data_IF_082946710498
#
_entry.id   IF_082946710498
#
_cell.length_a   1.000
_cell.length_b   1.000
_cell.length_c   1.000
_cell.angle_alpha   90.00
_cell.angle_beta   90.00
_cell.angle_gamma   90.00
#
_symmetry.space_group_name_H-M   'P 1'
#
loop_
_entity.id
_entity.type
_entity.pdbx_description
1 polymer ?
#
# COMPACT_ATOMS: atom_id res chain seq x y z
N UNK A 1 -13.15 -5.82 16.71
CA UNK A 1 -13.52 -5.52 14.85
C UNK A 1 -12.86 -6.26 13.89
N UNK A 2 -13.43 -6.51 12.68
CA UNK A 2 -13.16 -7.46 12.16
C UNK A 2 -11.98 -6.58 11.09
N UNK A 3 -10.90 -6.85 10.48
CA UNK A 3 -9.88 -6.25 10.41
C UNK A 3 -9.96 -5.87 8.71
N UNK A 4 -9.63 -4.94 8.06
CA UNK A 4 -10.13 -4.50 6.56
C UNK A 4 -8.62 -4.19 5.91
N UNK A 5 -8.36 -3.88 4.64
CA UNK A 5 -7.96 -3.73 3.81
C UNK A 5 -7.82 -2.54 3.11
N UNK A 6 -7.66 -1.68 2.85
CA UNK A 6 -7.66 -1.29 1.16
C UNK A 6 -6.70 -1.58 0.08
N UNK A 7 -7.59 -1.87 -0.92
CA UNK A 7 -7.33 -2.56 -2.34
C UNK A 7 -7.64 -2.06 -3.24
N UNK A 8 -6.86 -1.55 -4.19
CA UNK A 8 -7.44 -0.46 -5.33
C UNK A 8 -8.14 0.82 -5.05
N UNK A 9 -8.17 1.34 -3.89
CA UNK A 9 -8.50 2.30 -3.24
C UNK A 9 -10.00 1.99 -2.36
N UNK A 10 -10.77 0.72 -2.52
CA UNK A 10 -11.88 0.29 -1.88
C UNK A 10 -11.12 -0.61 -0.22
N UNK A 11 -12.15 -0.70 0.64
CA UNK A 11 -12.08 -0.73 2.06
C UNK A 11 -12.53 -2.03 1.67
N UNK A 12 -11.75 -3.42 2.01
CA UNK A 12 -12.30 -4.74 1.97
C UNK A 12 -12.08 -5.28 3.21
N UNK A 13 -12.57 -6.88 3.36
CA UNK A 13 -12.37 -7.54 4.48
C UNK A 13 -11.16 -8.02 4.07
N UNK A 14 -10.34 -8.32 5.35
CA UNK A 14 -8.98 -9.07 5.43
C UNK A 14 -8.90 -10.30 5.27
N UNK A 15 -10.19 -11.13 5.27
CA UNK A 15 -10.48 -12.29 4.92
C UNK A 15 -11.08 -12.17 3.24
N UNK A 16 -10.97 -11.61 2.88
CA UNK A 16 -11.63 -11.38 0.93
C UNK A 16 -10.21 -11.57 0.36
N UNK A 17 -10.31 -13.01 -0.48
CA UNK A 17 -9.17 -13.33 -1.72
C UNK A 17 -8.97 -11.91 -2.13
N UNK A 18 -7.90 -11.57 -2.67
CA UNK A 18 -7.16 -10.19 -2.97
C UNK A 18 -7.11 -10.31 -5.04
N UNK A 19 -6.58 -11.55 -5.13
CA UNK A 19 -6.15 -11.99 -6.22
C UNK A 19 -5.68 -13.46 -6.48
N UNK A 20 -6.20 -13.68 -7.56
CA UNK A 20 -5.48 -15.53 -7.92
C UNK A 20 -3.98 -15.71 -8.12
N UNK A 21 -4.25 -17.34 -8.32
CA UNK A 21 -2.61 -17.58 -8.59
C UNK A 21 -2.20 -17.03 -10.00
N UNK A 22 -2.77 -16.12 -10.37
CA UNK A 22 -2.30 -15.79 -11.96
C UNK A 22 -1.92 -14.37 -11.64
N UNK A 23 -2.05 -13.89 -10.26
CA UNK A 23 -0.76 -12.53 -10.22
C UNK A 23 0.47 -12.55 -10.04
N UNK A 24 0.60 -11.38 -11.44
CA UNK A 24 2.02 -11.87 -11.45
C UNK A 24 3.37 -11.47 -10.14
N UNK A 25 2.90 -10.83 -9.28
CA UNK A 25 3.37 -10.15 -7.72
C UNK A 25 3.30 -12.01 -7.00
N UNK A 26 2.29 -12.56 -7.30
CA UNK A 26 2.36 -13.97 -6.38
C UNK A 26 3.26 -14.89 -7.14
N UNK A 27 3.12 -15.35 -8.29
CA UNK A 27 3.77 -16.09 -9.00
C UNK A 27 5.06 -16.08 -8.80
N UNK A 28 5.63 -14.99 -9.49
CA UNK A 28 6.84 -14.56 -10.16
C UNK A 28 7.91 -13.09 -9.33
N UNK A 29 7.15 -12.76 -7.97
CA UNK A 29 8.00 -12.29 -7.63
C UNK A 29 8.26 -10.50 -7.88
N UNK A 30 6.99 -10.43 -8.47
CA UNK A 30 7.08 -9.22 -9.67
C UNK A 30 6.17 -7.97 -8.89
N UNK A 31 6.74 -7.62 -8.02
CA UNK A 31 5.85 -6.78 -7.06
C UNK A 31 7.03 -5.92 -6.21
N UNK A 32 6.60 -4.97 -5.60
CA UNK A 32 7.58 -3.84 -4.60
C UNK A 32 6.51 -3.87 -3.04
N UNK A 33 6.94 -3.14 -2.00
CA UNK A 33 6.08 -2.97 -0.59
C UNK A 33 7.27 -2.30 -0.17
N UNK A 34 6.82 -1.44 0.81
CA UNK A 34 7.25 -0.58 1.93
C UNK A 34 6.48 -1.65 3.10
N UNK A 35 7.32 -1.17 4.28
CA UNK A 35 7.12 -1.42 5.94
C UNK A 35 7.29 -0.27 6.30
N UNK A 36 5.84 0.53 7.02
CA UNK A 36 6.07 1.90 7.48
C UNK A 36 5.80 1.75 9.19
N UNK A 37 6.04 2.21 9.99
CA UNK A 37 6.18 2.23 11.51
C UNK A 37 4.75 2.88 11.64
N UNK A 38 4.12 3.17 12.25
CA UNK A 38 3.09 4.22 12.77
C UNK A 38 3.39 4.33 14.37
N UNK A 39 3.37 5.15 14.74
CA UNK A 39 3.38 5.84 16.41
C UNK A 39 2.61 6.71 16.55
N UNK A 40 1.47 6.85 17.51
CA UNK A 40 0.19 7.95 17.77
C UNK A 40 -0.41 7.56 16.56
N UNK A 41 -0.79 7.37 15.35
CA UNK A 41 -1.66 7.04 14.76
C UNK A 41 -0.66 8.14 13.47
N UNK A 42 0.68 8.46 13.56
CA UNK A 42 1.13 8.98 12.73
C UNK A 42 2.33 7.89 11.68
N UNK A 43 2.81 8.09 10.85
CA UNK A 43 3.37 6.95 9.86
C UNK A 43 4.70 7.65 10.03
N UNK A 44 6.03 6.97 10.28
CA UNK A 44 7.16 7.74 11.28
C UNK A 44 8.02 7.55 9.58
N UNK A 45 8.69 8.57 9.21
CA UNK A 45 9.41 8.91 7.98
C UNK A 45 8.91 8.64 6.64
N UNK A 46 6.97 9.08 6.69
CA UNK A 46 6.52 8.73 5.72
C UNK A 46 7.04 9.26 4.33
N UNK A 47 7.88 10.42 4.18
CA UNK A 47 8.13 10.75 3.06
C UNK A 47 9.50 10.37 2.48
N UNK A 48 9.98 9.63 3.41
CA UNK A 48 11.47 8.79 3.22
C UNK A 48 11.26 7.51 2.73
N UNK A 49 9.97 6.91 3.12
CA UNK A 49 9.10 5.71 2.63
C UNK A 49 8.35 5.43 1.41
N UNK A 50 8.18 6.73 0.85
CA UNK A 50 7.37 6.92 -0.26
C UNK A 50 8.06 7.42 -1.65
N UNK A 51 9.59 7.98 -0.99
CA UNK A 51 10.23 8.31 -2.13
C UNK A 51 11.12 6.69 -1.97
N UNK A 52 11.55 6.15 -1.90
CA UNK A 52 11.95 4.70 -1.35
C UNK A 52 11.16 3.82 -2.24
N UNK A 53 10.38 3.81 -2.53
CA UNK A 53 8.94 3.39 -2.65
C UNK A 53 8.89 3.89 -4.27
N UNK A 54 8.52 5.17 -5.23
CA UNK A 54 8.79 5.44 -6.47
C UNK A 54 10.03 5.45 -6.99
N UNK A 55 11.11 5.40 -6.58
CA UNK A 55 12.24 4.80 -6.89
C UNK A 55 12.28 3.64 -6.93
N UNK A 56 11.84 2.67 -6.23
CA UNK A 56 11.76 1.07 -6.53
C UNK A 56 10.89 0.64 -7.41
N UNK A 57 9.99 1.60 -7.89
CA UNK A 57 9.13 1.44 -9.05
C UNK A 57 9.17 1.49 -10.43
N UNK A 58 9.96 2.60 -10.36
CA UNK A 58 10.86 2.98 -11.66
C UNK A 58 11.72 2.37 -11.69
N UNK A 59 13.00 1.97 -11.32
CA UNK A 59 13.97 0.71 -11.39
C UNK A 59 13.05 -0.45 -11.74
N UNK A 60 12.03 -0.59 -11.56
CA UNK A 60 11.35 -2.06 -11.18
C UNK A 60 10.39 -2.09 -12.53
N UNK A 61 10.25 -0.83 -13.11
CA UNK A 61 9.22 -0.58 -14.81
C UNK A 61 7.92 -0.99 -13.99
N UNK A 62 7.33 -0.81 -12.68
CA UNK A 62 6.31 -0.63 -12.26
C UNK A 62 5.47 0.84 -11.94
N UNK A 63 6.10 1.80 -12.68
CA UNK A 63 5.37 3.11 -12.09
C UNK A 63 5.06 3.55 -13.24
N UNK A 64 3.82 3.16 -13.79
CA UNK A 64 2.97 3.90 -14.69
C UNK A 64 1.77 4.33 -14.09
N UNK A 65 1.28 4.52 -12.97
CA UNK A 65 0.05 4.73 -11.68
C UNK A 65 0.50 6.93 -11.68
N UNK A 66 0.06 7.21 -12.58
CA UNK A 66 -0.38 8.50 -12.19
C UNK A 66 -1.01 8.77 -10.94
N UNK A 67 -1.63 8.53 -10.28
CA UNK A 67 -2.82 8.87 -9.53
C UNK A 67 -2.25 8.20 -8.33
N UNK A 68 -0.88 7.67 -8.19
CA UNK A 68 -0.45 7.29 -6.94
C UNK A 68 0.45 8.18 -6.41
N UNK A 69 0.02 9.13 -5.81
CA UNK A 69 0.73 10.54 -4.97
C UNK A 69 0.92 10.69 -3.86
N UNK A 70 2.19 11.18 -3.14
CA UNK A 70 2.36 10.69 -1.35
C UNK A 70 0.85 11.24 -0.83
N UNK A 71 0.54 12.59 -1.47
CA UNK A 71 -0.98 12.87 -0.51
C UNK A 71 -1.92 11.82 -0.31
N UNK A 72 -2.02 10.78 -1.52
CA UNK A 72 -2.80 10.22 -1.70
C UNK A 72 -2.90 9.06 -0.66
N UNK A 73 -2.05 8.40 -1.00
CA UNK A 73 -1.15 7.24 -0.18
C UNK A 73 -1.29 7.97 1.72
N UNK A 74 -0.50 8.79 1.60
CA UNK A 74 -0.85 9.34 2.88
C UNK A 74 -2.44 8.90 3.81
N UNK A 75 -3.46 9.86 3.16
CA UNK A 75 -4.52 9.97 3.03
C UNK A 75 -5.53 8.51 3.51
N UNK A 76 -4.77 7.56 2.57
CA UNK A 76 -5.40 6.16 2.63
C UNK A 76 -4.68 5.24 3.97
N UNK A 77 -3.44 5.35 4.35
CA UNK A 77 -3.01 5.10 5.61
C UNK A 77 -3.51 5.63 6.48
N UNK A 78 -4.19 6.87 6.88
CA UNK A 78 -4.84 7.65 8.09
C UNK A 78 -5.85 7.05 8.27
N UNK A 79 -7.00 6.72 6.84
CA UNK A 79 -8.15 5.70 6.78
C UNK A 79 -8.17 4.44 7.23
N UNK A 80 -7.04 3.61 6.24
CA UNK A 80 -7.19 2.48 6.99
C UNK A 80 -6.71 2.32 8.71
N UNK A 81 -5.91 3.45 9.14
CA UNK A 81 -6.13 3.10 11.01
C UNK A 81 -7.49 3.53 11.82
N UNK A 82 -7.60 4.55 10.84
CA UNK A 82 -9.48 4.58 11.59
C UNK A 82 -9.76 3.60 11.36
N UNK A 83 -9.77 2.94 10.24
CA UNK A 83 -11.10 1.37 10.32
C UNK A 83 -10.75 0.40 10.70
N UNK A 84 -9.19 0.05 11.49
CA UNK A 84 -8.89 -0.84 12.11
C UNK A 84 -8.22 -0.35 13.70
N UNK A 85 -8.66 0.74 13.93
CA UNK A 85 -9.07 0.90 15.22
C UNK A 85 -9.89 -0.09 16.70
#
# INVERSE_FOLDING_TARGET
MEQVVIYNGSIISFRQNLFGAENRGFRYGDGLFETIRVMNGEPCFFNKHFQRLLKGSEFLYLSDNKDFTEAKLYNQIKLLLAENQ
#
